data_IF_188745727100
#
_entry.id   IF_188745727100
#
_cell.length_a   1.000
_cell.length_b   1.000
_cell.length_c   1.000
_cell.angle_alpha   90.00
_cell.angle_beta   90.00
_cell.angle_gamma   90.00
#
_symmetry.space_group_name_H-M   'P 1'
#
loop_
_entity.id
_entity.type
_entity.pdbx_description
1 polymer ?
#
# COMPACT_ATOMS: atom_id res chain seq x y z
N UNK A 1 22.77 -32.56 27.23
CA UNK A 1 23.43 -33.77 26.36
C UNK A 1 24.97 -33.55 26.31
N UNK A 2 25.56 -34.19 26.36
CA UNK A 2 27.39 -34.13 26.21
C UNK A 2 27.97 -35.24 25.76
N UNK A 3 28.83 -35.09 24.67
CA UNK A 3 29.72 -36.34 24.11
C UNK A 3 28.61 -37.67 23.54
N UNK A 4 27.46 -37.11 22.97
CA UNK A 4 26.52 -37.88 22.06
C UNK A 4 25.57 -38.79 23.12
N UNK A 5 26.33 -38.46 24.48
CA UNK A 5 24.57 -38.98 25.66
C UNK A 5 23.87 -38.28 26.48
N UNK A 6 23.07 -38.44 26.71
CA UNK A 6 21.97 -37.26 28.08
C UNK A 6 22.70 -37.29 29.27
N UNK A 7 23.25 -36.68 29.59
CA UNK A 7 23.66 -36.23 31.02
C UNK A 7 23.17 -36.08 32.05
N UNK A 8 21.84 -35.70 31.63
CA UNK A 8 21.15 -35.10 32.75
C UNK A 8 19.60 -34.66 32.05
N UNK A 9 18.72 -35.15 32.84
CA UNK A 9 16.92 -34.97 32.65
C UNK A 9 16.36 -34.57 33.54
N UNK A 10 15.26 -33.62 33.44
CA UNK A 10 14.39 -32.75 34.41
C UNK A 10 13.87 -31.99 33.95
N UNK A 11 12.59 -31.65 34.78
CA UNK A 11 12.18 -30.02 34.61
C UNK A 11 13.88 -28.81 34.41
N UNK A 12 13.32 -27.84 34.48
CA UNK A 12 14.21 -26.41 33.99
C UNK A 12 14.53 -26.01 35.73
N UNK A 13 13.52 -26.09 36.44
CA UNK A 13 13.37 -26.26 37.86
C UNK A 13 14.03 -26.96 38.56
N UNK A 14 14.60 -27.90 38.54
CA UNK A 14 15.39 -29.42 38.92
C UNK A 14 16.68 -29.08 38.19
N UNK A 15 16.79 -28.86 37.37
CA UNK A 15 17.92 -28.84 36.71
C UNK A 15 19.12 -27.71 37.24
N UNK A 16 18.07 -26.78 37.55
CA UNK A 16 18.46 -25.10 38.19
C UNK A 16 19.17 -25.81 39.66
N UNK A 17 18.15 -26.50 40.03
CA UNK A 17 18.64 -26.53 41.80
C UNK A 17 19.55 -27.62 42.06
N UNK A 18 19.93 -28.70 40.73
CA UNK A 18 20.81 -29.47 41.08
C UNK A 18 22.09 -28.89 40.39
N UNK A 19 22.28 -28.74 39.31
CA UNK A 19 23.28 -28.13 38.46
C UNK A 19 23.78 -26.20 38.87
N UNK A 20 22.57 -25.60 38.71
CA UNK A 20 22.47 -24.48 38.74
C UNK A 20 22.70 -24.16 40.35
N UNK A 21 23.76 -23.44 40.74
CA UNK A 21 24.56 -22.96 41.91
C UNK A 21 23.61 -21.48 42.23
N UNK A 22 22.55 -21.82 42.15
CA UNK A 22 21.57 -20.78 42.49
C UNK A 22 21.34 -19.21 42.37
N UNK A 23 21.64 -18.21 42.71
CA UNK A 23 21.99 -17.01 42.58
C UNK A 23 23.24 -16.05 42.35
N UNK A 24 22.95 -15.80 41.47
CA UNK A 24 24.50 -14.42 41.11
C UNK A 24 24.55 -12.69 41.74
N UNK A 25 25.24 -12.58 42.73
CA UNK A 25 24.93 -11.34 43.30
C UNK A 25 26.15 -11.14 42.36
N UNK A 26 26.34 -9.52 41.82
CA UNK A 26 27.35 -9.01 41.21
C UNK A 26 27.29 -7.38 42.05
N UNK A 27 28.26 -6.98 42.40
CA UNK A 27 28.27 -5.86 43.06
C UNK A 27 29.57 -4.90 42.70
N UNK A 28 29.11 -3.82 42.48
CA UNK A 28 30.12 -2.63 42.05
C UNK A 28 30.77 -1.94 42.55
N UNK A 29 32.01 -2.02 43.27
CA UNK A 29 32.44 -0.91 43.70
C UNK A 29 33.10 0.05 43.38
N UNK A 30 33.46 1.14 44.47
CA UNK A 30 33.77 2.51 44.73
C UNK A 30 35.05 2.44 44.44
N UNK A 31 35.89 2.47 43.73
CA UNK A 31 37.25 2.12 43.60
C UNK A 31 38.57 3.11 44.66
N UNK A 32 37.99 3.85 45.72
CA UNK A 32 38.41 5.02 46.26
C UNK A 32 38.02 4.67 47.69
N UNK A 33 36.93 3.83 48.03
CA UNK A 33 36.21 3.75 49.28
C UNK A 33 36.10 2.45 49.54
N UNK A 34 36.18 1.34 48.85
CA UNK A 34 35.65 -0.23 49.31
C UNK A 34 36.98 -0.60 49.41
N UNK A 35 36.44 -1.92 50.61
CA UNK A 35 37.25 -2.70 51.37
C UNK A 35 36.49 -4.04 50.99
N UNK A 36 36.89 -4.99 50.25
CA UNK A 36 36.57 -6.19 49.50
C UNK A 36 36.58 -7.41 50.93
N UNK A 37 37.07 -7.63 52.38
CA UNK A 37 37.18 -7.87 53.08
C UNK A 37 35.77 -7.70 53.38
N UNK A 38 35.47 -6.75 54.35
CA UNK A 38 34.27 -5.80 54.96
C UNK A 38 32.72 -6.31 53.91
N UNK A 39 33.16 -6.00 52.46
CA UNK A 39 32.01 -6.93 51.53
C UNK A 39 31.80 -7.90 51.86
N UNK A 40 32.91 -8.84 51.75
CA UNK A 40 32.81 -10.27 51.85
C UNK A 40 32.61 -10.69 53.41
N UNK A 41 32.58 -10.34 54.08
CA UNK A 41 32.31 -10.26 55.55
C UNK A 41 30.84 -10.07 55.47
N UNK A 42 30.54 -8.99 55.13
CA UNK A 42 29.11 -8.63 55.42
C UNK A 42 27.95 -9.53 54.24
N UNK A 43 28.20 -10.31 53.03
CA UNK A 43 27.19 -11.15 52.64
C UNK A 43 27.38 -12.64 53.60
N UNK A 44 28.88 -13.14 54.10
CA UNK A 44 28.94 -14.12 54.92
C UNK A 44 28.31 -13.99 56.18
N UNK A 45 27.69 -12.50 56.37
CA UNK A 45 26.73 -12.55 57.58
C UNK A 45 25.96 -12.89 57.88
N UNK A 46 24.71 -12.83 56.39
CA UNK A 46 23.56 -12.70 56.42
C UNK A 46 23.65 -14.37 55.32
N UNK A 47 24.39 -15.19 54.48
CA UNK A 47 24.72 -16.25 54.16
C UNK A 47 26.07 -16.74 53.71
N UNK A 48 25.77 -17.56 54.95
CA UNK A 48 27.36 -18.09 55.39
C UNK A 48 28.37 -18.94 54.43
N UNK A 49 27.04 -19.82 53.38
CA UNK A 49 27.09 -20.61 52.14
C UNK A 49 27.56 -19.70 51.28
N UNK A 50 27.95 -18.25 50.97
CA UNK A 50 27.78 -17.84 49.66
C UNK A 50 29.43 -18.04 49.17
N UNK A 51 29.68 -18.21 47.74
CA UNK A 51 30.58 -19.04 47.21
C UNK A 51 31.37 -17.30 46.80
N UNK A 52 32.45 -17.01 46.79
CA UNK A 52 32.88 -16.02 45.94
C UNK A 52 33.11 -16.68 44.61
N UNK A 53 33.07 -16.23 43.82
CA UNK A 53 33.53 -16.39 41.97
C UNK A 53 34.24 -15.87 41.49
N UNK A 54 34.09 -14.54 41.55
CA UNK A 54 35.77 -13.45 41.15
C UNK A 54 35.30 -12.22 41.84
N UNK A 55 36.66 -11.88 41.68
CA UNK A 55 37.20 -10.13 42.42
C UNK A 55 37.78 -9.61 41.02
N UNK A 56 37.44 -8.82 40.38
CA UNK A 56 37.68 -8.31 39.32
C UNK A 56 38.04 -7.01 38.87
N UNK A 57 38.53 -6.12 38.88
CA UNK A 57 38.77 -4.80 39.14
C UNK A 57 37.87 -4.09 39.82
N UNK A 58 36.78 -3.39 39.76
CA UNK A 58 35.64 -2.56 40.18
C UNK A 58 34.25 -3.68 40.74
N UNK A 59 34.49 -5.00 39.90
CA UNK A 59 33.21 -6.10 40.32
C UNK A 59 33.58 -7.04 40.87
N UNK A 60 32.89 -7.36 42.15
CA UNK A 60 32.68 -8.56 42.69
C UNK A 60 31.14 -9.66 42.84
N UNK A 61 31.60 -10.75 42.47
CA UNK A 61 30.52 -11.39 41.94
C UNK A 61 30.43 -12.64 43.21
N UNK A 62 29.32 -12.93 43.64
CA UNK A 62 29.30 -14.31 44.82
C UNK A 62 27.92 -15.17 44.32
N UNK A 63 28.24 -16.25 44.22
CA UNK A 63 27.21 -17.26 43.84
C UNK A 63 26.22 -17.33 45.64
N UNK A 64 25.24 -17.06 45.51
CA UNK A 64 24.11 -17.50 46.45
C UNK A 64 23.35 -19.05 46.33
N UNK A 65 23.41 -19.61 47.34
CA UNK A 65 22.81 -20.76 47.12
C UNK A 65 21.33 -20.86 47.63
N UNK A 66 20.30 -21.41 46.35
CA UNK A 66 18.99 -21.44 46.87
C UNK A 66 18.45 -21.52 47.89
N UNK A 67 19.04 -22.18 48.76
CA UNK A 67 18.16 -23.14 50.24
C UNK A 67 18.18 -21.64 51.13
N UNK A 68 19.45 -20.70 51.17
CA UNK A 68 19.23 -19.58 51.90
C UNK A 68 18.20 -18.35 51.32
N UNK A 69 17.29 -18.80 50.41
CA UNK A 69 17.02 -17.66 49.50
C UNK A 69 16.12 -16.94 50.92
N UNK A 70 15.33 -17.32 52.13
CA UNK A 70 14.51 -16.69 53.12
C UNK A 70 15.40 -15.40 53.66
N UNK A 71 16.86 -15.52 53.44
CA UNK A 71 17.94 -14.30 54.53
C UNK A 71 18.05 -13.07 52.92
N UNK A 72 17.55 -13.65 52.00
CA UNK A 72 17.93 -12.50 50.89
C UNK A 72 17.59 -11.16 50.68
N UNK A 73 15.73 -11.37 51.60
CA UNK A 73 15.23 -10.29 51.97
C UNK A 73 15.82 -8.85 52.62
N UNK A 74 16.44 -9.81 54.31
CA UNK A 74 17.20 -9.28 55.06
C UNK A 74 18.23 -8.80 54.35
N UNK A 75 19.00 -9.33 53.92
CA UNK A 75 20.56 -9.03 53.03
C UNK A 75 20.44 -7.86 52.28
N UNK A 76 19.57 -7.65 51.52
CA UNK A 76 19.38 -6.87 50.23
C UNK A 76 19.11 -5.81 51.00
N UNK A 77 17.58 -5.53 51.97
CA UNK A 77 17.27 -5.12 52.41
C UNK A 77 18.55 -3.89 53.53
N UNK A 78 19.35 -4.32 54.07
CA UNK A 78 20.83 -3.76 54.70
C UNK A 78 21.27 -3.37 53.80
N UNK A 79 22.03 -3.93 52.34
CA UNK A 79 22.98 -3.82 51.48
C UNK A 79 22.62 -2.43 51.09
N UNK A 80 21.25 -2.43 50.73
CA UNK A 80 20.64 -1.00 50.31
C UNK A 80 21.07 -0.15 51.29
N UNK A 81 21.07 0.28 52.64
CA UNK A 81 21.09 1.03 53.44
C UNK A 81 22.56 1.16 53.68
N UNK A 82 23.13 0.07 53.92
CA UNK A 82 24.77 0.17 54.11
C UNK A 82 25.88 0.34 52.78
N UNK A 83 25.16 0.53 51.20
CA UNK A 83 25.31 0.98 50.45
C UNK A 83 26.77 1.46 49.98
N UNK A 84 26.66 3.35 50.87
CA UNK A 84 27.29 4.26 50.38
C UNK A 84 28.52 3.38 51.65
N UNK A 85 28.46 3.36 53.09
CA UNK A 85 29.01 2.73 54.07
C UNK A 85 30.37 1.64 53.56
N UNK A 86 29.57 0.48 52.80
CA UNK A 86 30.70 -0.56 52.23
C UNK A 86 31.64 0.17 51.17
N UNK A 87 31.62 1.25 50.40
CA UNK A 87 31.93 1.57 49.45
C UNK A 87 31.72 0.80 47.75
N UNK A 88 30.16 0.35 47.74
CA UNK A 88 29.67 -0.12 46.93
C UNK A 88 28.47 1.01 46.00
N UNK A 89 28.83 1.09 44.84
CA UNK A 89 27.97 1.51 43.70
C UNK A 89 25.96 1.60 43.01
N UNK A 90 27.09 0.06 42.81
CA UNK A 90 25.32 -1.25 42.61
C UNK A 90 25.63 -1.78 43.38
N UNK A 91 24.41 -2.84 43.50
CA UNK A 91 24.40 -4.40 43.39
C UNK A 91 23.40 -4.92 41.98
N UNK A 92 23.22 -5.99 41.66
CA UNK A 92 22.49 -6.65 40.70
C UNK A 92 22.41 -8.06 41.21
N UNK A 93 21.35 -8.84 41.14
CA UNK A 93 20.60 -10.20 41.16
C UNK A 93 20.61 -10.41 40.17
N UNK A 94 21.13 -11.92 39.50
CA UNK A 94 20.42 -12.59 38.50
C UNK A 94 20.53 -13.98 38.90
N UNK A 95 19.66 -14.51 38.06
CA UNK A 95 19.25 -16.17 38.16
C UNK A 95 19.90 -17.12 37.30
N UNK A 96 20.34 -18.33 37.77
CA UNK A 96 21.35 -18.91 36.78
C UNK A 96 20.38 -19.84 35.87
N UNK A 97 20.35 -19.47 34.54
CA UNK A 97 20.16 -19.95 33.53
C UNK A 97 20.45 -21.39 32.77
N UNK A 98 19.21 -21.67 31.70
CA UNK A 98 19.60 -23.18 32.00
C UNK A 98 20.67 -23.41 30.62
N UNK A 99 21.22 -22.44 30.18
CA UNK A 99 22.41 -22.11 29.06
C UNK A 99 23.38 -22.35 29.98
N UNK A 100 23.89 -21.65 31.60
CA UNK A 100 24.98 -21.72 32.01
C UNK A 100 24.80 -23.12 32.67
N UNK A 101 23.72 -24.00 32.88
CA UNK A 101 23.31 -24.91 33.67
C UNK A 101 23.86 -25.93 32.57
N UNK A 102 23.71 -25.74 31.02
CA UNK A 102 24.55 -26.43 30.48
C UNK A 102 25.95 -26.57 29.89
N UNK A 103 26.18 -25.24 30.23
CA UNK A 103 28.29 -25.17 30.01
C UNK A 103 28.33 -26.16 31.47
N UNK A 104 28.06 -25.66 32.53
CA UNK A 104 28.47 -26.19 33.82
C UNK A 104 28.29 -27.92 33.82
N UNK A 105 26.93 -28.64 32.76
CA UNK A 105 27.21 -30.29 32.79
C UNK A 105 28.25 -30.61 31.84
N UNK A 106 28.60 -29.32 30.55
CA UNK A 106 29.09 -29.81 29.27
C UNK A 106 30.75 -30.14 30.36
N UNK A 107 31.01 -29.13 31.22
CA UNK A 107 32.19 -28.49 31.59
C UNK A 107 32.64 -30.29 32.55
N UNK A 108 31.72 -30.42 33.69
CA UNK A 108 32.12 -31.15 34.47
C UNK A 108 31.84 -32.82 33.67
N UNK A 109 31.50 -33.02 32.36
CA UNK A 109 31.42 -34.31 31.45
C UNK A 109 32.88 -34.05 30.62
N UNK A 110 33.49 -33.28 30.34
CA UNK A 110 35.08 -33.17 29.74
C UNK A 110 36.27 -33.66 31.06
N UNK A 111 36.11 -34.67 31.35
CA UNK A 111 37.44 -35.23 32.04
C UNK A 111 38.52 -34.94 31.42
N UNK A 112 38.54 -34.94 30.07
CA UNK A 112 39.92 -35.33 29.21
C UNK A 112 40.56 -33.83 28.88
N UNK A 113 39.82 -32.47 28.68
CA UNK A 113 39.62 -30.95 28.71
C UNK A 113 40.01 -31.14 27.46
N UNK A 114 39.26 -31.96 26.07
CA UNK A 114 39.02 -31.89 24.96
C UNK A 114 38.15 -30.73 24.26
N UNK A 115 37.49 -29.73 24.48
CA UNK A 115 36.68 -29.02 24.57
C UNK A 115 37.24 -27.56 24.67
N UNK A 116 37.08 -26.58 23.87
CA UNK A 116 37.75 -25.45 23.70
C UNK A 116 37.34 -24.27 24.49
N UNK A 117 36.67 -24.71 25.91
CA UNK A 117 36.44 -23.54 26.91
C UNK A 117 37.62 -24.03 27.95
N UNK A 118 38.89 -23.70 27.45
CA UNK A 118 39.59 -23.96 28.83
C UNK A 118 39.31 -23.19 29.86
N UNK A 119 39.31 -23.80 30.95
CA UNK A 119 39.42 -23.29 32.42
C UNK A 119 40.62 -22.54 32.63
N UNK A 120 41.00 -21.42 32.27
CA UNK A 120 42.72 -20.80 32.47
C UNK A 120 42.39 -19.59 33.57
N UNK A 121 41.63 -20.46 35.11
CA UNK A 121 41.99 -20.02 36.40
C UNK A 121 43.27 -19.73 36.67
N UNK A 122 44.29 -18.81 35.72
CA UNK A 122 46.06 -18.30 36.59
C UNK A 122 45.74 -18.78 38.03
N UNK A 123 45.95 -19.35 38.62
CA UNK A 123 46.84 -19.63 39.67
C UNK A 123 48.47 -18.97 39.53
N UNK A 124 48.80 -18.00 40.15
CA UNK A 124 50.20 -17.27 39.92
C UNK A 124 51.50 -18.31 40.27
N UNK A 125 52.28 -17.94 39.57
CA UNK A 125 53.23 -17.68 40.04
C UNK A 125 54.41 -17.61 38.61
N UNK A 126 55.51 -16.87 38.42
CA UNK A 126 56.55 -16.51 37.88
C UNK A 126 56.57 -15.66 37.36
N UNK A 127 57.36 -14.50 37.48
CA UNK A 127 58.31 -13.29 36.40
C UNK A 127 58.18 -13.92 34.67
N UNK A 128 57.66 -13.28 34.25
CA UNK A 128 58.50 -12.68 32.82
C UNK A 128 57.98 -10.94 32.40
N UNK A 129 59.00 -10.78 32.03
CA UNK A 129 58.78 -9.33 31.68
C UNK A 129 58.29 -8.89 30.72
N UNK A 130 57.12 -9.12 30.15
CA UNK A 130 56.56 -8.35 28.97
C UNK A 130 56.41 -7.01 29.24
N UNK A 131 56.66 -6.37 27.88
CA UNK A 131 56.74 -4.54 27.86
C UNK A 131 54.80 -4.86 27.81
N UNK A 132 54.14 -4.34 28.53
CA UNK A 132 52.81 -4.18 28.33
C UNK A 132 52.90 -2.42 27.88
N UNK A 133 52.71 -1.88 26.72
CA UNK A 133 53.10 -0.78 26.19
C UNK A 133 51.70 -0.46 26.21
N UNK A 134 51.94 0.58 27.88
CA UNK A 134 50.69 1.28 28.14
C UNK A 134 50.29 1.83 25.96
N UNK A 135 48.73 1.86 26.21
CA UNK A 135 48.43 2.25 24.61
C UNK A 135 48.18 3.51 24.59
N UNK A 136 49.41 4.08 24.25
CA UNK A 136 49.31 6.00 23.76
C UNK A 136 47.94 5.91 23.98
N UNK A 137 47.58 7.41 25.04
CA UNK A 137 46.38 7.79 24.72
C UNK A 137 46.49 8.82 23.57
N UNK A 138 45.54 7.70 22.26
CA UNK A 138 45.61 8.73 21.10
C UNK A 138 44.97 9.80 21.55
N UNK A 139 45.76 10.71 21.58
CA UNK A 139 45.36 12.48 21.22
C UNK A 139 45.01 12.86 19.92
N UNK A 140 43.96 12.29 18.86
CA UNK A 140 43.74 12.77 17.71
C UNK A 140 42.91 13.74 17.37
N UNK A 141 43.81 15.01 16.58
CA UNK A 141 43.21 15.83 16.24
C UNK A 141 41.81 15.74 15.10
N UNK A 142 41.59 14.26 14.95
CA UNK A 142 40.94 14.31 13.73
C UNK A 142 39.57 13.84 14.61
N UNK A 143 38.15 13.88 14.38
CA UNK A 143 36.94 13.90 14.33
C UNK A 143 36.47 12.62 14.86
N UNK A 144 36.55 11.66 15.73
CA UNK A 144 36.56 10.20 16.31
C UNK A 144 35.24 9.46 15.26
N UNK A 145 34.37 10.73 14.93
CA UNK A 145 33.43 9.81 13.85
C UNK A 145 33.53 9.67 13.16
N UNK A 146 34.95 10.41 12.03
CA UNK A 146 35.02 9.61 10.47
C UNK A 146 36.04 8.31 10.72
N UNK A 147 36.49 7.85 11.97
CA UNK A 147 37.41 6.50 12.02
C UNK A 147 36.15 5.67 12.31
N UNK A 148 35.33 5.89 13.25
CA UNK A 148 33.91 5.21 13.27
C UNK A 148 33.37 4.44 12.23
N UNK A 149 33.02 5.05 11.09
CA UNK A 149 32.53 6.07 10.06
C UNK A 149 33.60 4.80 9.03
N UNK A 150 35.08 4.67 9.09
CA UNK A 150 35.37 4.58 7.64
C UNK A 150 35.75 2.90 8.42
N UNK A 151 35.76 2.99 10.00
CA UNK A 151 36.05 0.97 9.68
C UNK A 151 34.68 0.41 9.80
N UNK A 152 33.43 0.93 10.01
CA UNK A 152 32.30 0.22 9.79
C UNK A 152 32.31 0.33 8.11
N UNK A 153 32.43 1.23 7.39
CA UNK A 153 32.39 0.75 6.01
C UNK A 153 33.54 0.09 5.48
N UNK A 154 34.51 0.01 6.07
CA UNK A 154 35.79 -1.24 5.79
C UNK A 154 35.40 -2.32 6.24
N UNK A 155 34.69 -2.52 7.93
CA UNK A 155 34.27 -3.74 7.70
C UNK A 155 32.78 -4.41 6.69
N UNK A 156 31.94 -3.53 6.26
CA UNK A 156 30.96 -4.05 5.49
C UNK A 156 31.39 -4.31 3.65
N UNK A 157 32.70 -3.54 3.51
CA UNK A 157 33.05 -3.99 2.29
C UNK A 157 33.85 -4.79 2.60
N UNK A 158 34.55 -5.66 3.33
CA UNK A 158 35.31 -6.77 3.50
C UNK A 158 33.66 -7.66 3.62
N UNK A 159 33.23 -7.39 4.14
CA UNK A 159 32.05 -8.66 4.38
C UNK A 159 31.43 -8.30 2.77
N UNK A 160 31.26 -7.91 2.67
CA UNK A 160 30.57 -7.85 0.81
C UNK A 160 31.66 -8.63 -0.16
N UNK A 161 32.97 -8.48 0.44
CA UNK A 161 33.70 -8.60 -0.67
C UNK A 161 33.95 -10.49 -0.41
N UNK A 162 33.60 -10.88 0.80
CA UNK A 162 33.56 -11.99 1.07
C UNK A 162 32.41 -12.96 0.67
N UNK A 163 30.81 -12.18 0.97
CA UNK A 163 29.49 -13.13 0.28
C UNK A 163 29.35 -12.59 -1.17
N UNK A 164 30.19 -13.09 -2.18
CA UNK A 164 30.37 -12.26 -3.32
C UNK A 164 28.67 -13.15 -3.56
N UNK A 165 28.30 -13.70 -3.24
CA UNK A 165 26.86 -14.85 -3.92
C UNK A 165 25.77 -14.01 -3.11
N UNK A 166 25.78 -13.83 -2.29
CA UNK A 166 24.48 -12.73 -1.55
C UNK A 166 24.25 -11.25 -2.18
N UNK A 167 25.47 -10.59 -2.73
CA UNK A 167 25.66 -9.38 -3.01
C UNK A 167 25.19 -9.39 -4.73
N UNK A 168 25.60 -10.51 -5.55
CA UNK A 168 24.65 -10.80 -7.15
C UNK A 168 23.62 -11.06 -6.44
N UNK A 169 22.94 -11.77 -5.96
CA UNK A 169 21.50 -11.88 -6.06
C UNK A 169 20.87 -11.04 -5.10
N UNK A 170 20.85 -10.10 -4.42
CA UNK A 170 20.46 -8.71 -4.13
C UNK A 170 20.67 -7.73 -5.30
N UNK A 171 22.22 -7.62 -5.87
CA UNK A 171 21.87 -6.81 -7.14
C UNK A 171 21.25 -7.07 -8.21
N UNK A 172 21.56 -8.14 -8.31
CA UNK A 172 20.77 -8.90 -9.79
C UNK A 172 18.84 -9.17 -9.92
N UNK A 173 18.16 -9.23 -8.89
CA UNK A 173 17.05 -9.65 -8.57
C UNK A 173 16.26 -8.40 -8.84
N UNK A 174 16.68 -7.04 -7.87
CA UNK A 174 15.85 -6.02 -8.24
C UNK A 174 16.09 -5.62 -10.10
N UNK A 175 17.04 -5.79 -10.31
CA UNK A 175 17.33 -5.79 -12.33
C UNK A 175 16.32 -6.03 -12.95
N UNK A 176 16.46 -7.80 -12.73
CA UNK A 176 15.61 -8.83 -13.42
C UNK A 176 14.05 -8.25 -13.18
N UNK A 177 13.75 -7.83 -12.14
CA UNK A 177 12.31 -7.84 -11.91
C UNK A 177 11.59 -6.05 -12.49
N UNK A 178 13.05 -5.12 -13.01
CA UNK A 178 12.09 -4.14 -13.26
C UNK A 178 12.17 -4.33 -14.61
N UNK A 179 13.43 -5.77 -15.45
CA UNK A 179 13.11 -5.58 -16.85
C UNK A 179 11.71 -6.67 -17.28
N UNK A 180 11.57 -7.69 -16.01
CA UNK A 180 10.38 -8.25 -16.19
C UNK A 180 9.24 -7.35 -16.11
N UNK A 181 9.14 -6.10 -15.12
CA UNK A 181 8.33 -5.42 -15.65
C UNK A 181 8.03 -4.58 -16.89
N UNK A 182 9.25 -3.95 -17.03
CA UNK A 182 9.43 -3.48 -18.44
C UNK A 182 8.87 -4.11 -19.43
N UNK A 183 8.95 -5.57 -19.73
CA UNK A 183 8.82 -6.09 -20.69
C UNK A 183 7.37 -6.08 -20.46
N UNK A 184 6.46 -6.71 -19.51
CA UNK A 184 5.07 -6.46 -19.29
C UNK A 184 4.31 -5.95 -20.07
N UNK A 185 5.12 -3.99 -19.58
CA UNK A 185 4.22 -3.11 -19.99
C UNK A 185 4.66 -2.49 -21.37
N UNK A 186 5.77 -3.58 -22.31
CA UNK A 186 5.68 -2.84 -23.51
C UNK A 186 4.97 -3.98 -24.36
N UNK A 187 4.88 -5.42 -23.56
CA UNK A 187 3.60 -6.32 -24.54
C UNK A 187 2.48 -5.83 -24.19
N UNK A 188 1.86 -5.17 -22.86
CA UNK A 188 0.41 -4.67 -22.64
C UNK A 188 0.68 -3.16 -23.82
N UNK A 189 1.52 -2.33 -24.10
CA UNK A 189 1.33 -1.51 -25.29
C UNK A 189 1.18 -1.89 -26.68
N UNK A 190 1.44 -3.37 -26.91
CA UNK A 190 1.14 -4.30 -28.23
C UNK A 190 -0.53 -4.52 -28.98
N UNK A 191 -1.03 -3.94 -27.15
CA UNK A 191 -2.89 -4.40 -27.63
C UNK A 191 -2.69 -2.84 -28.43
N UNK A 192 -2.84 -3.53 -29.69
CA UNK A 192 -3.22 -2.47 -31.37
C UNK A 192 -3.98 -1.45 -30.55
N UNK A 193 -3.85 -0.26 -30.73
CA UNK A 193 -5.10 1.21 -30.60
C UNK A 193 -6.14 0.96 -31.80
N UNK A 194 -7.21 0.71 -31.30
CA UNK A 194 -8.18 0.89 -32.04
C UNK A 194 -8.21 1.43 -32.93
N UNK A 195 -8.18 1.39 -34.52
CA UNK A 195 -8.15 2.49 -35.41
C UNK A 195 -9.33 3.46 -35.25
N UNK A 196 -8.89 4.65 -35.01
CA UNK A 196 -9.63 6.01 -35.12
C UNK A 196 -10.83 5.56 -35.92
N UNK A 197 -12.21 5.06 -35.42
CA UNK A 197 -13.24 4.86 -36.38
C UNK A 197 -14.03 5.94 -36.66
N UNK A 198 -14.27 6.41 -38.00
CA UNK A 198 -14.77 7.46 -38.18
C UNK A 198 -16.19 6.94 -37.80
N UNK A 199 -17.23 8.40 -36.71
CA UNK A 199 -18.56 8.18 -36.79
C UNK A 199 -19.23 8.07 -37.74
N UNK A 200 -19.48 7.36 -39.17
CA UNK A 200 -20.21 7.09 -40.04
C UNK A 200 -22.12 6.49 -39.23
N UNK A 201 -22.97 6.60 -40.53
CA UNK A 201 -23.94 5.87 -40.19
C UNK A 201 -23.81 4.38 -41.50
N UNK A 202 -22.55 4.50 -41.80
CA UNK A 202 -22.32 3.25 -42.66
C UNK A 202 -22.95 2.07 -42.18
N UNK A 203 -22.80 1.68 -40.94
CA UNK A 203 -22.79 0.54 -40.56
C UNK A 203 -24.45 0.32 -39.81
N UNK A 204 -25.41 1.74 -40.22
CA UNK A 204 -26.49 1.11 -40.20
C UNK A 204 -27.26 1.03 -41.50
N UNK A 205 -26.79 0.89 -42.75
CA UNK A 205 -27.48 0.78 -43.91
C UNK A 205 -27.66 1.91 -45.22
N UNK A 206 -26.57 3.06 -43.94
CA UNK A 206 -26.91 4.84 -44.77
C UNK A 206 -28.18 5.17 -44.74
N UNK A 207 -28.51 5.73 -46.53
CA UNK A 207 -29.45 5.68 -46.93
C UNK A 207 -30.73 4.36 -46.79
N UNK A 208 -30.40 3.32 -46.57
CA UNK A 208 -31.47 2.95 -46.41
C UNK A 208 -32.54 3.35 -45.22
N UNK A 209 -32.01 3.48 -44.34
CA UNK A 209 -32.17 4.39 -43.14
C UNK A 209 -33.03 5.83 -42.48
N UNK A 210 -33.38 6.66 -43.33
CA UNK A 210 -33.41 8.01 -43.12
C UNK A 210 -33.97 7.89 -41.84
N UNK A 211 -33.17 9.11 -41.43
CA UNK A 211 -32.94 10.18 -40.41
C UNK A 211 -34.40 11.09 -40.40
N UNK A 212 -35.66 10.60 -39.14
CA UNK A 212 -36.40 11.46 -39.47
C UNK A 212 -36.25 12.28 -38.47
N UNK A 213 -36.22 13.71 -39.31
CA UNK A 213 -36.88 14.86 -38.26
C UNK A 213 -38.13 15.56 -37.94
N UNK A 214 -38.37 16.03 -36.92
CA UNK A 214 -39.68 16.81 -36.85
C UNK A 214 -39.28 18.66 -36.29
N UNK A 215 -39.51 19.53 -37.17
CA UNK A 215 -39.22 21.03 -37.17
C UNK A 215 -40.49 21.34 -35.68
N UNK A 216 -40.32 21.79 -34.94
CA UNK A 216 -40.92 22.55 -33.74
C UNK A 216 -41.14 23.81 -33.89
N UNK A 217 -42.46 24.54 -34.14
CA UNK A 217 -42.77 25.42 -34.47
C UNK A 217 -42.86 26.63 -33.78
N UNK A 218 -41.59 27.91 -33.51
CA UNK A 218 -41.95 28.79 -33.08
C UNK A 218 -42.14 30.17 -33.78
N UNK A 219 -41.75 31.70 -32.99
CA UNK A 219 -42.31 32.36 -33.98
C UNK A 219 -41.05 32.84 -34.98
N UNK A 220 -41.60 32.02 -36.35
CA UNK A 220 -40.54 32.71 -37.46
C UNK A 220 -39.47 31.62 -37.66
N UNK A 221 -40.29 30.20 -37.47
CA UNK A 221 -38.82 28.48 -37.17
C UNK A 221 -39.15 27.55 -38.15
N UNK A 222 -39.55 28.24 -39.42
CA UNK A 222 -39.17 27.26 -40.47
C UNK A 222 -37.86 27.33 -41.38
N UNK A 223 -37.33 28.27 -41.52
CA UNK A 223 -36.03 28.84 -41.87
C UNK A 223 -35.02 27.92 -41.14
N UNK A 224 -34.44 27.99 -40.35
CA UNK A 224 -33.67 27.49 -39.46
C UNK A 224 -33.63 26.22 -39.53
N UNK A 225 -34.53 25.40 -38.70
CA UNK A 225 -34.96 23.94 -38.46
C UNK A 225 -34.60 23.00 -39.82
N UNK A 226 -35.53 23.51 -40.88
CA UNK A 226 -34.87 22.87 -41.93
C UNK A 226 -33.56 23.13 -42.83
N UNK A 227 -32.83 24.39 -42.36
CA UNK A 227 -31.82 24.90 -42.74
C UNK A 227 -30.50 24.05 -42.56
N UNK A 228 -30.33 23.43 -41.35
CA UNK A 228 -29.51 23.13 -40.75
C UNK A 228 -29.56 21.14 -41.15
N UNK A 229 -31.06 21.14 -41.27
CA UNK A 229 -31.19 19.74 -41.68
C UNK A 229 -31.25 19.35 -43.63
N UNK A 230 -30.80 20.27 -44.37
CA UNK A 230 -30.69 19.88 -45.49
C UNK A 230 -29.02 19.65 -46.32
N UNK A 231 -28.87 18.62 -46.72
CA UNK A 231 -27.75 18.04 -47.27
C UNK A 231 -26.61 18.59 -47.85
N UNK A 232 -26.51 20.45 -47.42
CA UNK A 232 -25.79 21.07 -47.58
C UNK A 232 -24.65 21.61 -45.97
N UNK A 233 -25.40 20.99 -44.96
CA UNK A 233 -25.03 20.81 -43.45
C UNK A 233 -25.33 19.93 -42.84
N UNK A 234 -26.11 18.60 -43.24
CA UNK A 234 -26.27 17.47 -42.83
C UNK A 234 -25.74 16.49 -43.29
N UNK A 235 -24.30 15.70 -43.46
CA UNK A 235 -23.77 15.20 -43.80
C UNK A 235 -23.27 13.97 -43.23
N UNK A 236 -23.68 12.84 -43.81
CA UNK A 236 -23.30 11.23 -43.55
C UNK A 236 -24.87 10.86 -43.20
N UNK A 237 -25.86 11.11 -43.32
CA UNK A 237 -27.41 10.39 -43.48
C UNK A 237 -27.90 11.07 -44.46
N UNK A 238 -29.32 10.23 -44.51
CA UNK A 238 -30.79 11.23 -45.11
C UNK A 238 -31.43 12.11 -44.21
N UNK A 239 -31.70 12.63 -44.10
CA UNK A 239 -32.43 13.29 -43.34
C UNK A 239 -33.80 13.30 -44.25
N UNK A 240 -34.99 12.93 -42.95
CA UNK A 240 -36.66 12.86 -43.50
C UNK A 240 -37.22 13.81 -42.59
N UNK A 241 -37.86 14.40 -43.18
CA UNK A 241 -39.01 15.36 -42.24
C UNK A 241 -40.11 14.44 -42.06
N UNK A 242 -40.76 14.13 -40.67
CA UNK A 242 -41.73 14.07 -40.44
C UNK A 242 -43.21 14.78 -40.02
N UNK A 243 -44.36 14.60 -40.47
CA UNK A 243 -45.55 15.78 -40.04
C UNK A 243 -46.03 15.26 -38.71
N UNK A 244 -46.48 16.02 -37.77
CA UNK A 244 -47.07 15.88 -36.75
C UNK A 244 -47.94 16.90 -36.57
N UNK A 245 -48.70 16.81 -36.04
CA UNK A 245 -50.12 17.29 -35.25
C UNK A 245 -49.70 18.70 -34.59
N UNK A 246 -50.02 19.87 -34.93
CA UNK A 246 -50.01 21.21 -33.80
C UNK A 246 -51.06 21.36 -33.48
N UNK A 247 -51.79 21.36 -32.01
CA UNK A 247 -50.95 20.81 -31.00
C UNK A 247 -50.39 19.17 -31.57
N UNK A 248 -49.53 19.46 -30.80
CA UNK A 248 -49.02 17.44 -30.42
C UNK A 248 -50.03 16.62 -30.02
N UNK A 249 -50.89 17.37 -28.85
CA UNK A 249 -52.13 16.14 -28.28
C UNK A 249 -52.97 17.40 -28.43
N UNK A 250 -54.11 16.96 -28.30
CA UNK A 250 -55.77 17.46 -28.13
C UNK A 250 -55.61 17.85 -26.31
N UNK A 251 -55.22 17.04 -25.60
CA UNK A 251 -55.20 17.26 -24.16
C UNK A 251 -53.77 16.99 -23.37
N UNK A 252 -53.30 17.69 -22.32
CA UNK A 252 -52.42 17.81 -21.49
C UNK A 252 -52.31 16.40 -20.44
N UNK A 253 -53.00 15.00 -21.21
CA UNK A 253 -53.07 14.03 -20.24
C UNK A 253 -52.82 13.19 -21.83
N UNK A 254 -51.81 12.99 -22.25
CA UNK A 254 -52.20 11.90 -23.95
C UNK A 254 -51.40 10.63 -23.03
N UNK A 255 -51.71 9.71 -24.07
CA UNK A 255 -51.72 8.13 -24.06
C UNK A 255 -50.50 7.88 -24.89
N UNK A 256 -49.59 7.93 -24.36
CA UNK A 256 -48.32 7.31 -25.30
C UNK A 256 -47.69 6.15 -24.79
N UNK A 257 -46.96 5.15 -25.58
CA UNK A 257 -46.60 3.94 -25.93
C UNK A 257 -47.40 3.16 -24.83
N UNK A 258 -49.38 3.22 -24.80
CA UNK A 258 -49.98 2.59 -23.86
C UNK A 258 -49.92 3.52 -22.81
N UNK A 259 -48.94 4.23 -22.31
CA UNK A 259 -49.24 4.64 -20.77
C UNK A 259 -49.74 6.27 -20.99
N UNK A 260 -50.56 6.26 -19.80
CA UNK A 260 -51.55 7.88 -19.86
C UNK A 260 -50.74 8.75 -18.85
N UNK A 261 -50.23 9.83 -19.05
CA UNK A 261 -49.72 10.56 -18.51
C UNK A 261 -50.16 12.06 -17.72
N UNK A 262 -50.49 11.67 -16.46
CA UNK A 262 -51.62 12.55 -15.36
C UNK A 262 -51.05 12.84 -14.32
N UNK A 263 -49.59 12.50 -14.30
CA UNK A 263 -49.09 13.58 -12.96
C UNK A 263 -47.69 12.66 -13.63
N UNK A 264 -46.61 14.07 -13.47
CA UNK A 264 -46.99 15.23 -14.12
C UNK A 264 -47.64 15.85 -15.53
N UNK A 265 -48.59 16.49 -15.46
CA UNK A 265 -48.95 17.17 -16.93
C UNK A 265 -47.89 16.77 -17.60
N UNK A 266 -48.62 16.72 -18.78
CA UNK A 266 -47.58 16.75 -19.96
C UNK A 266 -47.78 18.24 -21.24
N UNK A 267 -47.12 19.19 -21.49
CA UNK A 267 -47.92 19.77 -22.37
C UNK A 267 -47.56 20.04 -23.48
N UNK A 268 -49.02 20.01 -24.20
CA UNK A 268 -49.76 19.38 -25.62
C UNK A 268 -48.75 20.14 -26.73
N UNK A 269 -48.56 21.06 -26.50
CA UNK A 269 -48.02 22.55 -27.15
C UNK A 269 -46.84 22.90 -26.93
N UNK A 270 -46.08 22.21 -26.06
CA UNK A 270 -44.99 22.54 -25.29
C UNK A 270 -43.72 21.34 -26.12
N UNK A 271 -42.64 21.67 -25.75
CA UNK A 271 -41.07 20.61 -25.78
C UNK A 271 -41.69 19.33 -25.56
N UNK A 272 -42.17 19.13 -24.46
CA UNK A 272 -42.51 17.89 -23.74
C UNK A 272 -43.61 16.95 -24.51
N UNK A 273 -44.70 17.72 -25.25
CA UNK A 273 -45.11 17.06 -25.86
C UNK A 273 -44.91 17.02 -27.08
N UNK A 274 -44.44 17.81 -27.65
CA UNK A 274 -43.17 17.19 -28.68
C UNK A 274 -42.35 16.35 -29.11
N UNK A 275 -41.38 16.16 -27.61
CA UNK A 275 -40.86 14.82 -27.33
C UNK A 275 -40.99 13.80 -27.36
N UNK A 276 -42.26 13.45 -26.81
CA UNK A 276 -42.94 12.29 -26.61
C UNK A 276 -43.36 11.74 -27.40
N UNK A 277 -44.51 12.97 -28.59
CA UNK A 277 -45.16 12.65 -29.71
C UNK A 277 -43.98 12.27 -30.76
N UNK A 278 -42.65 12.72 -30.69
CA UNK A 278 -41.82 12.15 -31.71
C UNK A 278 -41.83 10.84 -31.12
N UNK A 279 -41.27 10.96 -30.00
CA UNK A 279 -40.84 9.63 -29.60
C UNK A 279 -41.81 8.33 -29.81
N UNK A 280 -43.03 8.74 -29.84
CA UNK A 280 -43.93 7.35 -30.07
C UNK A 280 -43.92 7.43 -31.56
N UNK A 281 -43.79 8.40 -32.71
CA UNK A 281 -43.54 8.14 -34.12
C UNK A 281 -42.57 7.73 -34.64
N UNK A 282 -41.03 8.21 -34.16
CA UNK A 282 -39.74 7.28 -34.39
C UNK A 282 -40.38 5.63 -34.04
N UNK A 283 -40.51 5.18 -32.70
CA UNK A 283 -40.79 3.81 -32.52
C UNK A 283 -42.31 2.99 -33.03
N UNK A 284 -43.07 3.91 -33.53
CA UNK A 284 -43.63 3.01 -34.60
C UNK A 284 -43.26 3.00 -36.04
N UNK A 285 -42.75 4.00 -36.88
CA UNK A 285 -42.08 3.40 -37.75
C UNK A 285 -40.40 2.59 -37.25
N UNK A 286 -40.18 2.57 -36.49
CA UNK A 286 -39.03 1.45 -36.47
C UNK A 286 -39.55 0.26 -35.72
N UNK A 287 -40.14 0.12 -34.77
CA UNK A 287 -40.85 -1.32 -34.63
C UNK A 287 -42.36 -1.39 -34.56
N UNK A 288 -43.47 -0.73 -34.77
CA UNK A 288 -44.82 -0.64 -35.15
C UNK A 288 -45.41 -1.10 -36.15
N UNK A 289 -46.49 -1.13 -36.64
CA UNK A 289 -47.60 -1.27 -37.60
C UNK A 289 -48.21 -0.21 -38.28
N UNK A 290 -47.28 1.13 -38.88
CA UNK A 290 -47.86 1.95 -39.75
C UNK A 290 -47.72 1.94 -41.36
N UNK A 291 -47.89 2.53 -41.73
CA UNK A 291 -47.60 2.86 -43.21
C UNK A 291 -46.13 3.45 -43.92
N UNK A 292 -45.50 3.55 -43.11
CA UNK A 292 -44.33 4.87 -43.38
C UNK A 292 -42.61 3.71 -42.56
N UNK A 293 -43.10 2.06 -42.36
CA UNK A 293 -41.96 1.53 -41.55
C UNK A 293 -40.95 1.54 -42.60
N UNK A 294 -39.70 1.66 -41.24
CA UNK A 294 -38.58 1.58 -41.73
C UNK A 294 -37.52 0.34 -40.94
N UNK A 295 -37.47 -0.52 -41.34
CA UNK A 295 -36.72 -1.99 -40.79
C UNK A 295 -35.24 -1.03 -40.38
N UNK A 296 -34.94 -1.13 -39.14
CA UNK A 296 -34.12 -0.75 -38.64
C UNK A 296 -33.56 0.97 -38.54
N UNK A 297 -34.50 1.85 -38.06
CA UNK A 297 -35.07 3.10 -37.62
C UNK A 297 -33.65 3.09 -36.04
N UNK A 298 -32.41 3.90 -36.52
CA UNK A 298 -31.38 3.56 -35.64
C UNK A 298 -31.86 5.16 -34.97
N UNK A 299 -31.72 6.29 -35.29
CA UNK A 299 -32.04 7.40 -34.35
C UNK A 299 -32.84 8.77 -35.05
N UNK A 300 -33.52 9.74 -34.29
CA UNK A 300 -34.17 10.51 -34.73
C UNK A 300 -33.93 12.31 -34.42
N UNK A 301 -34.30 12.87 -34.65
CA UNK A 301 -33.99 14.37 -34.23
C UNK A 301 -35.61 15.36 -33.41
N UNK A 302 -35.74 15.71 -32.43
CA UNK A 302 -36.38 17.41 -32.83
C UNK A 302 -35.92 18.12 -32.42
N UNK A 303 -35.96 18.98 -33.54
CA UNK A 303 -35.16 20.49 -33.92
C UNK A 303 -36.53 21.37 -33.70
N UNK A 304 -35.71 22.79 -32.95
CA UNK A 304 -36.21 23.55 -32.28
C UNK A 304 -35.27 24.95 -32.99
N UNK A 305 -35.91 25.80 -33.76
CA UNK A 305 -35.39 26.46 -34.03
C UNK A 305 -35.88 28.10 -33.93
N UNK A 306 -35.98 29.15 -33.35
CA UNK A 306 -36.02 30.46 -33.16
C UNK A 306 -35.52 31.43 -33.86
N UNK A 307 -34.95 32.16 -35.07
CA UNK A 307 -34.49 33.20 -35.13
C UNK A 307 -34.22 34.47 -34.90
N UNK A 308 -35.61 34.97 -34.14
CA UNK A 308 -35.81 35.70 -33.48
C UNK A 308 -34.84 36.13 -31.65
N UNK A 309 -34.83 35.09 -31.63
CA UNK A 309 -33.66 34.60 -30.41
C UNK A 309 -32.60 34.07 -30.06
N UNK A 310 -31.93 33.97 -31.70
CA UNK A 310 -30.75 33.28 -31.52
C UNK A 310 -30.69 32.07 -31.18
N UNK A 311 -31.99 31.20 -31.17
CA UNK A 311 -31.61 29.67 -30.48
C UNK A 311 -32.07 28.89 -31.34
N UNK A 312 -31.32 27.74 -31.22
CA UNK A 312 -31.21 26.28 -32.21
C UNK A 312 -31.29 25.23 -30.87
N UNK A 313 -32.09 24.28 -30.65
CA UNK A 313 -31.75 23.24 -30.03
C UNK A 313 -32.22 22.52 -30.51
N UNK A 314 -31.80 20.80 -29.97
CA UNK A 314 -32.41 19.67 -30.52
C UNK A 314 -32.06 18.66 -29.54
N UNK A 315 -33.07 17.76 -29.27
CA UNK A 315 -33.74 16.19 -28.75
C UNK A 315 -33.05 15.29 -30.32
N UNK A 316 -32.16 14.10 -29.33
CA UNK A 316 -31.42 13.20 -30.18
C UNK A 316 -32.44 11.68 -29.54
N UNK A 317 -33.07 11.41 -30.29
CA UNK A 317 -33.81 9.77 -30.41
C UNK A 317 -32.40 8.86 -30.86
N UNK A 318 -32.67 8.06 -30.29
CA UNK A 318 -31.46 6.91 -30.59
C UNK A 318 -32.36 5.71 -30.36
N UNK A 319 -31.86 4.35 -30.77
CA UNK A 319 -32.50 3.64 -30.63
C UNK A 319 -31.39 2.36 -29.98
N UNK A 320 -31.55 1.90 -28.79
CA UNK A 320 -30.61 1.84 -27.94
C UNK A 320 -29.62 -0.10 -28.44
N UNK A 321 -30.74 -0.53 -29.31
CA UNK A 321 -30.14 -1.86 -29.84
C UNK A 321 -28.92 -2.00 -30.80
N UNK A 322 -29.00 -0.45 -31.29
CA UNK A 322 -27.72 -0.57 -32.02
C UNK A 322 -26.60 0.26 -30.95
N UNK A 323 -25.45 -0.22 -31.57
CA UNK A 323 -23.85 -0.08 -30.78
C UNK A 323 -23.22 1.42 -31.17
N UNK A 324 -23.00 1.99 -30.48
CA UNK A 324 -23.00 3.42 -30.77
C UNK A 324 -23.92 4.93 -31.06
N UNK A 325 -25.08 4.08 -31.33
CA UNK A 325 -25.81 4.86 -32.20
C UNK A 325 -25.99 6.22 -31.60
N UNK A 326 -26.68 6.63 -30.16
CA UNK A 326 -26.16 8.00 -29.53
C UNK A 326 -25.03 8.32 -29.86
N UNK A 327 -23.63 8.19 -29.85
CA UNK A 327 -22.53 9.06 -30.30
C UNK A 327 -22.66 9.48 -31.53
N UNK A 328 -23.12 8.64 -32.52
CA UNK A 328 -23.18 8.85 -33.85
C UNK A 328 -24.21 10.14 -34.47
N UNK A 329 -25.31 9.93 -34.18
CA UNK A 329 -26.73 11.26 -34.32
C UNK A 329 -25.96 12.06 -33.55
N UNK A 330 -25.26 12.02 -32.34
CA UNK A 330 -25.13 13.00 -31.88
C UNK A 330 -23.69 14.28 -32.36
N UNK A 331 -22.92 12.92 -32.96
CA UNK A 331 -21.74 13.76 -33.83
C UNK A 331 -22.34 14.44 -34.93
N UNK A 332 -23.09 13.47 -35.80
CA UNK A 332 -24.46 14.00 -36.69
C UNK A 332 -24.74 15.38 -36.69
N UNK A 333 -25.41 15.73 -35.25
CA UNK A 333 -26.03 17.21 -35.80
C UNK A 333 -25.05 18.39 -34.89
N UNK A 334 -24.06 18.16 -34.07
CA UNK A 334 -23.17 18.52 -33.71
C UNK A 334 -22.36 19.54 -34.87
N UNK A 335 -21.70 18.41 -35.73
CA UNK A 335 -20.94 18.94 -37.45
C UNK A 335 -22.10 19.47 -37.78
N UNK A 336 -23.35 19.81 -38.48
CA UNK A 336 -24.37 19.82 -39.12
C UNK A 336 -24.42 21.70 -38.58
N UNK A 337 -24.74 21.51 -37.31
CA UNK A 337 -24.56 22.89 -36.31
C UNK A 337 -23.39 23.92 -36.39
N UNK A 338 -22.18 22.97 -36.01
CA UNK A 338 -20.75 23.74 -36.48
C UNK A 338 -21.10 24.46 -37.80
N UNK A 339 -20.95 23.80 -39.12
CA UNK A 339 -20.80 24.18 -40.39
C UNK A 339 -21.72 24.93 -40.63
N UNK A 340 -23.52 25.23 -40.07
CA UNK A 340 -24.44 26.31 -40.09
C UNK A 340 -23.77 27.96 -39.55
N UNK A 341 -23.63 27.55 -38.50
CA UNK A 341 -22.78 28.73 -37.49
C UNK A 341 -21.82 29.50 -38.05
N UNK A 342 -20.78 28.40 -38.83
CA UNK A 342 -19.35 29.10 -39.30
C UNK A 342 -19.89 29.48 -40.84
N UNK A 343 -21.08 29.12 -41.33
CA UNK A 343 -21.61 29.97 -42.65
C UNK A 343 -22.32 31.15 -42.54
N UNK A 344 -23.00 31.39 -41.42
CA UNK A 344 -23.49 32.70 -40.96
C UNK A 344 -22.61 33.69 -40.65
N UNK A 345 -21.79 33.00 -39.80
CA UNK A 345 -20.61 34.19 -40.11
C UNK A 345 -19.65 34.53 -40.96
N UNK A 346 -19.51 34.36 -41.86
CA UNK A 346 -18.93 34.36 -43.51
C UNK A 346 -20.15 35.44 -44.03
N UNK A 347 -21.31 35.47 -43.91
CA UNK A 347 -22.11 36.19 -44.41
C UNK A 347 -22.62 37.31 -44.13
N UNK A 348 -22.24 38.16 -42.89
CA UNK A 348 -22.12 39.43 -42.48
C UNK A 348 -21.02 40.06 -42.72
#
# INVERSE_FOLDING_TARGET
MAEGELRCCGSSLFLKNRFGAGYNLTLVKDDATCDDNDVSAFVTSFVPSAQLLSNVGSEIAFQLPLHSSSSFAAMFAELDRQLQTLGLLSYGVSVTTLEEVFIKVAELADENNQHTLGNNVRTNDSESSGNYQLCDEIITTESMFWRHLRALLLKRFRYAKRDKKAIIYVAALPVLLIVAGLGILKCSMAINDDPLKALTTDAYSGSATPTPYFCQAGAGAEEWCSEVMTSSFYYGATAQTLSMSEPAFDTDSPTVFGVTYTDPTIDASGATGYSVAMGQQVYERGYGKGSDIVEGQYGGYLVYGNSGENVLGYNVFTNTTASHSSAIFKALMDQAVGVSLLRCQRLE
#
